data_IF_590589792830
#
_entry.id   IF_590589792830
#
_cell.length_a   1.000
_cell.length_b   1.000
_cell.length_c   1.000
_cell.angle_alpha   90.00
_cell.angle_beta   90.00
_cell.angle_gamma   90.00
#
_symmetry.space_group_name_H-M   'P 1'
#
loop_
_entity.id
_entity.type
_entity.pdbx_description
1 polymer ?
#
# COMPACT_ATOMS: atom_id res chain seq x y z
N UNK A 1 15.33 33.87 -17.53
CA UNK A 1 16.12 32.54 -17.32
C UNK A 1 15.40 32.37 -16.25
N UNK A 2 15.14 31.18 -15.59
CA UNK A 2 14.24 30.42 -14.74
C UNK A 2 15.69 30.07 -13.76
N UNK A 3 16.43 30.71 -13.57
CA UNK A 3 17.99 30.62 -12.33
C UNK A 3 16.95 29.27 -11.28
N UNK A 4 17.50 28.21 -11.03
CA UNK A 4 16.82 26.46 -10.55
C UNK A 4 16.53 27.65 -9.17
N UNK A 5 15.68 27.71 -9.14
CA UNK A 5 15.01 27.49 -7.55
C UNK A 5 15.58 26.37 -6.90
N UNK A 6 16.36 26.60 -5.58
CA UNK A 6 17.55 25.58 -5.19
C UNK A 6 16.21 25.17 -4.05
N UNK A 7 15.23 26.10 -3.72
CA UNK A 7 14.24 25.46 -2.91
C UNK A 7 13.11 24.55 -3.25
N UNK A 8 12.83 24.39 -4.68
CA UNK A 8 12.20 23.83 -5.76
C UNK A 8 12.60 21.99 -6.27
N UNK A 9 14.40 22.22 -5.90
CA UNK A 9 15.04 21.14 -6.46
C UNK A 9 14.75 20.48 -4.89
N UNK A 10 15.48 20.98 -3.18
CA UNK A 10 15.01 20.44 -2.19
C UNK A 10 14.00 20.29 -2.13
N UNK A 11 12.75 20.63 -2.54
CA UNK A 11 11.09 20.35 -2.40
C UNK A 11 11.06 19.04 -3.40
N UNK A 12 11.89 18.67 -4.10
CA UNK A 12 11.48 17.75 -5.31
C UNK A 12 12.42 16.62 -5.10
N UNK A 13 13.46 16.76 -4.26
CA UNK A 13 14.50 15.84 -3.74
C UNK A 13 13.36 15.48 -2.52
N UNK A 14 13.18 16.03 -1.91
CA UNK A 14 12.45 15.57 -0.43
C UNK A 14 11.24 14.49 -0.88
N UNK A 15 10.56 15.76 -1.51
CA UNK A 15 9.24 14.44 -2.20
C UNK A 15 9.82 13.23 -2.87
N UNK A 16 10.76 13.18 -3.54
CA UNK A 16 11.34 12.22 -4.03
C UNK A 16 11.79 10.97 -3.41
N UNK A 17 12.69 11.16 -2.22
CA UNK A 17 13.08 10.43 -1.43
C UNK A 17 11.84 9.83 -0.39
N UNK A 18 11.31 10.63 0.13
CA UNK A 18 10.03 10.19 0.68
C UNK A 18 9.03 9.20 0.26
N UNK A 19 8.95 9.11 -1.21
CA UNK A 19 8.43 8.34 -2.27
C UNK A 19 9.10 6.95 -2.44
N UNK A 20 10.31 7.21 -2.09
CA UNK A 20 11.64 5.91 -2.49
C UNK A 20 11.41 5.09 -1.33
N UNK A 21 11.60 5.95 -0.01
CA UNK A 21 11.66 5.18 0.94
C UNK A 21 10.53 4.42 1.20
N UNK A 22 9.27 4.65 1.01
CA UNK A 22 7.89 4.46 0.78
C UNK A 22 8.01 3.43 -0.06
N UNK A 23 8.25 3.02 -1.30
CA UNK A 23 8.02 2.18 -2.00
C UNK A 23 9.08 1.21 -1.57
N UNK A 24 10.62 1.34 -1.54
CA UNK A 24 11.20 0.24 -1.26
C UNK A 24 10.73 -0.74 0.15
N UNK A 25 9.65 0.08 1.36
CA UNK A 25 9.22 -0.58 2.01
C UNK A 25 8.34 -1.48 1.89
N UNK A 26 7.59 -1.27 0.67
CA UNK A 26 6.76 -1.33 0.09
C UNK A 26 6.34 -3.03 -0.77
N UNK A 27 8.01 -2.66 -1.41
CA UNK A 27 8.68 -3.79 -1.98
C UNK A 27 9.43 -5.02 -0.60
N UNK A 28 9.20 -4.32 0.15
CA UNK A 28 10.14 -5.30 1.14
C UNK A 28 9.08 -6.24 1.91
N UNK A 29 7.93 -5.26 2.18
CA UNK A 29 6.86 -6.00 2.95
C UNK A 29 5.92 -7.23 1.98
N UNK A 30 6.26 -6.96 0.53
CA UNK A 30 5.68 -7.92 -0.30
C UNK A 30 6.23 -9.23 -0.78
N UNK A 31 7.98 -8.83 -0.68
CA UNK A 31 8.92 -10.15 -0.29
C UNK A 31 9.02 -10.63 1.35
N UNK A 32 8.87 -10.17 1.75
CA UNK A 32 8.99 -10.85 3.23
C UNK A 32 7.11 -11.40 3.77
N UNK A 33 5.71 -10.35 3.69
CA UNK A 33 4.99 -10.90 4.04
C UNK A 33 4.21 -11.73 3.20
N UNK A 34 3.01 -12.20 3.94
CA UNK A 34 2.21 -12.94 3.37
C UNK A 34 0.97 -11.96 2.99
N UNK A 35 0.01 -12.00 1.65
CA UNK A 35 -1.00 -11.38 2.15
C UNK A 35 -2.05 -11.33 3.05
N UNK A 36 -2.06 -12.00 3.61
CA UNK A 36 -2.89 -11.57 5.17
C UNK A 36 -2.24 -10.54 5.88
N UNK A 37 -1.33 -10.50 5.98
CA UNK A 37 -0.17 -9.50 7.12
C UNK A 37 0.15 -7.92 6.38
N UNK A 38 -0.27 -8.13 4.58
CA UNK A 38 -0.38 -6.82 4.23
C UNK A 38 -1.96 -6.26 3.89
N UNK A 39 -2.58 -7.20 4.04
CA UNK A 39 -4.20 -6.55 4.21
C UNK A 39 -4.50 -5.63 5.44
N UNK A 40 -3.84 -6.34 6.56
CA UNK A 40 -4.10 -5.48 8.04
C UNK A 40 -3.65 -4.22 7.93
N UNK A 41 -2.36 -4.05 7.89
CA UNK A 41 -2.31 -2.56 7.61
C UNK A 41 -3.02 -1.44 6.62
N UNK A 42 -2.99 -1.91 5.65
CA UNK A 42 -4.17 -1.58 4.72
C UNK A 42 -5.12 -1.03 5.36
N UNK A 43 -5.97 -1.93 6.14
CA UNK A 43 -7.30 -1.76 6.65
C UNK A 43 -7.08 -0.54 7.72
N UNK A 44 -6.12 -1.08 8.13
CA UNK A 44 -5.54 0.36 9.34
C UNK A 44 -5.42 1.41 9.02
N UNK A 45 -4.53 1.50 7.51
CA UNK A 45 -4.47 2.68 7.53
C UNK A 45 -5.64 3.68 6.42
N UNK A 46 -6.51 3.21 5.72
CA UNK A 46 -7.47 3.15 5.34
C UNK A 46 -8.73 2.30 5.69
N UNK A 47 -9.36 3.06 6.92
CA UNK A 47 -10.78 2.98 7.71
C UNK A 47 -12.32 2.50 7.26
N UNK A 48 -12.90 1.53 6.09
CA UNK A 48 -13.43 1.49 5.49
C UNK A 48 -13.01 1.30 3.63
N UNK A 49 -12.15 1.26 3.37
CA UNK A 49 -11.58 0.68 2.17
C UNK A 49 -12.29 -0.46 1.37
N UNK A 50 -13.20 -1.32 2.20
CA UNK A 50 -13.32 -2.37 1.86
C UNK A 50 -14.95 -2.28 0.96
N UNK A 51 -15.75 -0.61 1.38
CA UNK A 51 -16.46 -0.45 1.27
C UNK A 51 -16.54 0.70 0.24
N UNK A 52 -15.32 1.56 0.08
CA UNK A 52 -15.04 2.30 -1.28
C UNK A 52 -14.64 1.33 -2.44
N UNK A 53 -13.86 0.75 -2.11
CA UNK A 53 -13.43 -0.04 -3.40
C UNK A 53 -13.69 -1.50 -3.64
N UNK A 54 -14.07 -2.27 -4.79
CA UNK A 54 -14.12 -3.52 -4.92
C UNK A 54 -13.06 -4.59 -4.67
N UNK A 55 -13.06 -5.51 -4.35
CA UNK A 55 -12.50 -6.33 -3.49
C UNK A 55 -11.18 -6.88 -4.59
N UNK A 56 -11.56 -6.85 -6.05
CA UNK A 56 -10.51 -7.02 -7.12
C UNK A 56 -9.56 -5.81 -6.90
N UNK A 57 -9.58 -4.85 -7.15
CA UNK A 57 -8.75 -3.67 -6.61
C UNK A 57 -7.78 -3.63 -5.44
N UNK A 58 -8.66 -4.22 -4.42
CA UNK A 58 -7.70 -4.64 -3.25
C UNK A 58 -6.74 -5.89 -3.57
N UNK A 59 -7.03 -6.61 -4.23
CA UNK A 59 -6.75 -8.16 -4.56
C UNK A 59 -5.44 -7.62 -5.70
N UNK A 60 -5.57 -6.83 -6.13
CA UNK A 60 -4.56 -6.75 -7.25
C UNK A 60 -3.34 -5.98 -6.52
N UNK A 61 -4.25 -4.76 -6.01
CA UNK A 61 -2.88 -3.98 -5.08
C UNK A 61 -2.26 -4.75 -3.92
N UNK A 62 -3.04 -5.79 -3.53
CA UNK A 62 -1.75 -6.71 -2.91
C UNK A 62 -0.99 -7.70 -3.20
N UNK A 63 -1.45 -7.98 -4.73
CA UNK A 63 -0.57 -8.69 -5.47
C UNK A 63 -1.19 -10.58 -5.07
N UNK A 64 -2.72 -10.53 -5.61
CA UNK A 64 -3.39 -11.88 -5.38
C UNK A 64 -4.52 -11.67 -6.04
N UNK A 65 -4.74 -12.92 -5.82
CA UNK A 65 -5.84 -13.24 -6.90
C UNK A 65 -7.46 -12.61 -5.88
N UNK A 66 -8.64 -12.12 -6.84
CA UNK A 66 -9.78 -11.80 -5.69
C UNK A 66 -10.42 -12.94 -4.53
N UNK A 67 -10.16 -14.12 -5.47
CA UNK A 67 -10.09 -15.18 -4.55
C UNK A 67 -9.54 -15.75 -2.96
N UNK A 68 -8.26 -15.23 -3.63
CA UNK A 68 -7.70 -15.43 -2.03
C UNK A 68 -7.37 -14.05 -1.60
N UNK A 69 -8.40 -13.02 -1.31
CA UNK A 69 -8.74 -11.77 -0.72
C UNK A 69 -9.73 -12.52 0.14
N UNK A 70 -10.91 -12.66 -0.70
CA UNK A 70 -12.01 -13.70 -0.29
C UNK A 70 -11.93 -14.27 1.32
N UNK A 71 -10.47 -14.97 0.74
CA UNK A 71 -10.47 -16.42 1.31
C UNK A 71 -9.68 -15.80 3.42
N UNK A 72 -8.54 -14.35 2.75
CA UNK A 72 -8.47 -13.92 3.76
C UNK A 72 -9.19 -13.48 4.38
N UNK A 73 -9.86 -12.52 4.13
CA UNK A 73 -11.30 -11.21 4.46
C UNK A 73 -12.15 -12.37 6.10
N UNK A 74 -12.58 -13.97 5.35
CA UNK A 74 -13.04 -14.68 5.53
C UNK A 74 -12.47 -15.20 7.38
N UNK A 75 -11.19 -15.67 7.19
CA UNK A 75 -10.27 -16.21 8.23
C UNK A 75 -10.33 -14.88 9.18
N UNK A 76 -10.17 -13.59 8.19
CA UNK A 76 -9.75 -12.20 9.54
C UNK A 76 -11.16 -12.08 10.09
N UNK A 77 -11.94 -12.60 9.71
CA UNK A 77 -13.48 -11.91 10.65
C UNK A 77 -13.78 -12.79 11.59
N UNK A 78 -13.64 -14.18 11.14
CA UNK A 78 -13.86 -15.61 11.72
C UNK A 78 -12.74 -14.93 13.40
N UNK A 79 -11.31 -14.32 13.46
CA UNK A 79 -10.44 -14.80 13.96
C UNK A 79 -10.44 -13.81 15.12
N UNK A 80 -12.11 -12.45 14.39
CA UNK A 80 -12.09 -11.35 15.49
C UNK A 80 -12.89 -11.38 16.43
#
# INVERSE_FOLDING_TARGET
MIEEDVRFLKLAKYISDVFFIKKCKRETSFLKNSATERFEPLCKAYPGIEQEISQYHIASYLGIKPESLSRIKLLTYINK
#
